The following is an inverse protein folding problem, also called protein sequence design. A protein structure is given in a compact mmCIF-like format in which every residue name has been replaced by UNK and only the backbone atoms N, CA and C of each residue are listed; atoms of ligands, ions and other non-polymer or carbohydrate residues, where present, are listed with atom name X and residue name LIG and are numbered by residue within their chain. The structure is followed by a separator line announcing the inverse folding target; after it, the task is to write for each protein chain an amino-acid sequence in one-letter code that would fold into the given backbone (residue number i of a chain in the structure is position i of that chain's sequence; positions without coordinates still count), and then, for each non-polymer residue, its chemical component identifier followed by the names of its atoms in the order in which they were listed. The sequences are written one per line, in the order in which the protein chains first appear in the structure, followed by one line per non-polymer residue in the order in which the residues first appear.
data_IF_062197007793
#
_entry.id   IF_062197007793
#
_cell.length_a   1.000
_cell.length_b   1.000
_cell.length_c   1.000
_cell.angle_alpha   90.00
_cell.angle_beta   90.00
_cell.angle_gamma   90.00
#
_symmetry.space_group_name_H-M   'P 1'
#
loop_
_entity.id
_entity.type
_entity.pdbx_description
1 polymer ?
#
# COMPACT_ATOMS: atom_id res chain seq x y z
N UNK A 1 0.92 19.11 2.38
CA UNK A 1 -0.51 18.51 1.45
C UNK A 1 -1.66 19.07 2.17
N UNK A 2 -2.22 19.42 2.99
CA UNK A 2 -3.23 19.91 4.03
C UNK A 2 -4.61 20.12 2.94
N UNK A 3 -4.26 21.12 1.95
CA UNK A 3 -5.44 21.97 1.21
C UNK A 3 -6.05 20.46 0.42
N UNK A 4 -5.36 19.43 -0.02
CA UNK A 4 -5.46 19.09 -0.75
C UNK A 4 -6.65 17.59 -0.73
N UNK A 5 -6.68 17.24 0.85
CA UNK A 5 -6.90 16.43 1.53
C UNK A 5 -8.54 16.89 1.49
N UNK A 6 -9.20 17.72 1.84
CA UNK A 6 -11.16 17.84 1.87
C UNK A 6 -11.54 17.73 0.03
N UNK A 7 -10.45 18.01 -0.80
CA UNK A 7 -10.54 17.79 -2.05
C UNK A 7 -10.90 16.18 -2.58
N UNK A 8 -10.50 15.23 -2.18
CA UNK A 8 -9.76 13.99 -1.92
C UNK A 8 -11.26 13.22 -1.54
N UNK A 9 -11.33 13.81 0.22
CA UNK A 9 -12.48 13.19 0.49
C UNK A 9 -13.81 13.79 -0.47
N UNK A 10 -14.19 14.62 -0.65
CA UNK A 10 -15.31 14.86 -1.36
C UNK A 10 -14.85 13.70 -2.72
N UNK A 11 -13.65 13.67 -3.30
CA UNK A 11 -14.04 12.76 -4.56
C UNK A 11 -14.26 11.15 -3.98
N UNK A 12 -14.07 10.58 -2.85
CA UNK A 12 -13.94 9.59 -2.03
C UNK A 12 -15.39 9.03 -1.88
N UNK A 13 -15.77 10.42 -0.99
CA UNK A 13 -17.28 10.30 -0.66
C UNK A 13 -18.25 9.85 -2.14
N UNK A 14 -17.96 10.43 -3.35
CA UNK A 14 -18.68 10.23 -4.52
C UNK A 14 -18.42 8.71 -4.92
N UNK A 15 -17.05 8.11 -4.88
CA UNK A 15 -16.68 7.03 -5.13
C UNK A 15 -17.19 5.35 -4.47
N UNK A 16 -17.59 5.00 -5.54
CA UNK A 16 -18.07 3.60 -5.25
C UNK A 16 -17.11 2.48 -4.77
N UNK A 17 -16.14 2.25 -3.19
CA UNK A 17 -14.88 1.20 -2.99
C UNK A 17 -15.78 0.41 -2.83
N UNK A 18 -15.93 -0.86 -3.41
CA UNK A 18 -16.39 -2.05 -2.89
C UNK A 18 -15.14 -2.53 -2.24
N UNK A 19 -15.40 -4.02 -1.01
CA UNK A 19 -15.14 -4.70 -0.57
C UNK A 19 -13.88 -5.67 -0.93
N UNK A 20 -12.28 -5.63 -1.10
CA UNK A 20 -11.25 -5.70 -2.30
C UNK A 20 -11.61 -7.45 -2.03
N UNK A 21 -11.28 -8.23 -2.70
CA UNK A 21 -10.53 -9.76 -3.06
C UNK A 21 -9.91 -10.26 -1.85
N UNK A 22 -9.34 -9.31 -1.88
CA UNK A 22 -7.17 -9.21 -1.55
C UNK A 22 -7.14 -7.93 -0.20
N UNK A 23 -6.81 -8.04 0.71
CA UNK A 23 -7.14 -7.14 1.43
C UNK A 23 -5.29 -6.29 1.50
N UNK A 24 -5.90 -4.62 1.52
CA UNK A 24 -4.87 -3.75 0.72
C UNK A 24 -3.86 -3.40 2.06
N UNK A 25 -3.06 -3.40 1.98
CA UNK A 25 -2.08 -2.89 3.44
C UNK A 25 -1.85 -0.99 2.74
N UNK A 26 -2.08 -0.49 3.86
CA UNK A 26 -2.00 0.84 3.66
C UNK A 26 -0.53 1.25 4.04
N UNK A 27 0.10 2.51 3.47
CA UNK A 27 0.71 3.42 3.54
C UNK A 27 1.22 4.17 4.97
N UNK A 28 -0.14 4.55 5.61
CA UNK A 28 -0.23 4.94 7.00
C UNK A 28 -0.18 4.50 7.91
N UNK A 29 -0.41 3.24 8.21
CA UNK A 29 -0.63 1.84 9.13
C UNK A 29 0.44 0.92 9.00
N UNK A 30 0.71 0.60 8.13
CA UNK A 30 1.46 -0.75 7.48
C UNK A 30 0.25 -2.30 8.08
N UNK A 31 -0.70 -1.61 8.03
CA UNK A 31 -2.27 -2.72 8.47
C UNK A 31 -2.91 -3.06 7.37
N UNK A 32 -3.28 -4.73 7.23
CA UNK A 32 -4.37 -4.78 6.35
C UNK A 32 -5.69 -4.26 6.40
N UNK A 33 -6.61 -3.74 5.62
CA UNK A 33 -7.71 -3.31 5.90
C UNK A 33 -8.96 -3.80 4.56
N UNK A 34 -9.88 -4.11 4.83
CA UNK A 34 -11.30 -4.67 3.60
C UNK A 34 -12.18 -4.29 3.71
N UNK A 35 -12.64 -3.22 5.08
CA UNK A 35 -13.73 -2.56 4.97
C UNK A 35 -13.79 -1.06 4.46
N UNK A 36 -14.33 -0.87 3.22
CA UNK A 36 -15.10 -0.17 2.35
C UNK A 36 -14.52 1.40 2.97
N UNK A 37 -15.49 1.63 4.16
CA UNK A 37 -15.60 2.94 4.30
C UNK A 37 -13.98 3.26 5.44
N UNK A 38 -13.40 2.31 6.26
CA UNK A 38 -12.13 2.62 6.70
C UNK A 38 -11.38 2.92 5.08
N UNK A 39 -11.03 2.14 4.16
CA UNK A 39 -10.49 2.34 3.32
C UNK A 39 -10.29 3.73 2.68
N UNK A 40 -11.61 4.30 2.41
CA UNK A 40 -11.68 5.95 2.13
C UNK A 40 -11.03 7.06 3.08
N UNK A 41 -11.28 6.47 4.47
CA UNK A 41 -10.71 7.12 5.65
C UNK A 41 -9.33 7.59 5.60
N UNK A 42 -8.88 6.34 5.41
CA UNK A 42 -7.34 6.23 5.25
C UNK A 42 -6.57 6.50 3.83
N UNK A 43 -7.07 6.33 3.11
CA UNK A 43 -6.58 7.37 1.51
C UNK A 43 -6.75 8.39 1.63
N UNK A 44 -7.73 9.31 2.34
CA UNK A 44 -7.44 10.58 2.34
C UNK A 44 -6.62 11.22 3.39
N UNK A 45 -6.31 10.43 4.69
CA UNK A 45 -4.97 10.84 5.85
C UNK A 45 -3.56 10.24 5.13
N UNK A 46 -3.51 9.36 4.04
CA UNK A 46 -2.47 9.20 3.09
C UNK A 46 -1.56 10.65 2.38
N UNK A 47 -2.49 11.31 2.13
CA UNK A 47 -2.38 12.66 1.51
C UNK A 47 -1.04 13.42 2.94
N UNK A 48 -1.22 13.34 3.80
CA UNK A 48 -0.55 13.96 4.84
C UNK A 48 0.37 13.13 5.77
N UNK A 49 0.09 11.97 5.48
CA UNK A 49 0.87 11.07 6.31
C UNK A 49 2.42 10.05 5.78
N UNK A 50 3.14 9.87 6.59
CA UNK A 50 4.41 9.49 5.84
C UNK A 50 4.18 7.78 5.19
N UNK A 51 4.91 7.41 4.28
CA UNK A 51 4.92 5.99 3.92
C UNK A 51 5.47 5.44 4.54
N UNK A 52 4.58 4.75 5.15
CA UNK A 52 5.35 3.30 6.30
C UNK A 52 5.71 2.17 5.33
N UNK A 53 6.75 1.99 4.55
CA UNK A 53 7.06 0.81 3.53
C UNK A 53 7.81 -0.30 4.14
N UNK A 54 8.87 0.18 5.12
CA UNK A 54 9.69 -0.70 6.25
C UNK A 54 8.73 -1.77 6.81
N UNK A 55 7.73 -0.73 7.59
CA UNK A 55 6.59 -1.02 8.53
C UNK A 55 5.59 -2.17 7.56
N UNK A 56 5.44 -1.67 6.37
CA UNK A 56 4.52 -3.08 4.90
C UNK A 56 5.44 -4.18 4.86
N UNK A 57 6.64 -4.33 4.58
CA UNK A 57 7.54 -5.51 4.12
C UNK A 57 7.65 -6.14 5.37
N UNK A 58 7.77 -5.69 6.28
CA UNK A 58 7.95 -6.22 7.44
C UNK A 58 6.97 -6.99 8.17
N UNK A 59 5.88 -6.04 8.17
CA UNK A 59 4.35 -7.00 8.36
C UNK A 59 4.34 -7.90 7.03
N UNK A 60 4.28 -8.14 6.25
CA UNK A 60 4.52 -8.94 5.17
C UNK A 60 5.34 -10.37 5.07
N UNK A 61 6.67 -9.74 6.07
CA UNK A 61 7.62 -11.09 5.78
C UNK A 61 7.07 -11.51 7.22
N UNK A 62 6.79 -11.52 8.20
CA UNK A 62 6.01 -11.75 9.40
C UNK A 62 5.01 -12.58 9.07
N UNK A 63 4.00 -12.35 8.03
CA UNK A 63 3.30 -13.18 7.70
C UNK A 63 3.19 -14.22 6.84
N UNK A 64 4.54 -14.48 6.28
CA UNK A 64 5.09 -15.53 5.71
C UNK A 64 5.34 -15.33 4.14
N UNK A 65 5.67 -14.30 3.61
CA UNK A 65 5.34 -13.48 2.34
C UNK A 65 6.44 -14.61 1.90
N UNK A 66 5.92 -15.46 0.71
CA UNK A 66 7.01 -16.16 0.05
C UNK A 66 7.27 -15.72 -1.43
N UNK A 67 6.56 -15.23 -2.53
CA UNK A 67 6.48 -14.77 -3.43
C UNK A 67 5.78 -13.72 -3.69
N UNK A 68 6.54 -12.45 -4.39
CA UNK A 68 5.88 -10.94 -4.37
C UNK A 68 6.07 -10.33 -5.78
N UNK A 69 4.99 -9.70 -6.17
CA UNK A 69 5.57 -9.04 -7.84
C UNK A 69 5.20 -7.36 -7.78
N UNK A 70 6.23 -7.23 -8.33
CA UNK A 70 5.82 -5.54 -8.96
C UNK A 70 5.84 -5.15 -9.68
N UNK A 71 4.62 -4.73 -9.84
CA UNK A 71 3.88 -4.19 -10.91
C UNK A 71 4.26 -2.66 -11.15
N UNK A 72 4.68 -2.45 -12.99
CA UNK A 72 5.34 -1.33 -13.32
C UNK A 72 6.52 -1.17 -13.59
N UNK A 73 7.13 -0.21 -14.21
CA UNK A 73 8.29 0.31 -14.67
C UNK A 73 8.97 0.03 -13.77
N UNK A 74 10.42 -0.40 -13.77
CA UNK A 74 11.84 -0.65 -12.89
C UNK A 74 11.75 -1.49 -12.17
N UNK A 75 12.66 -1.39 -10.87
CA UNK A 75 13.04 -2.13 -10.08
C UNK A 75 13.09 -1.92 -8.73
N UNK A 76 12.31 -0.49 -8.43
CA UNK A 76 12.37 0.51 -7.36
C UNK A 76 12.22 -0.27 -5.78
N UNK A 77 10.27 -1.08 -5.59
CA UNK A 77 10.04 -1.54 -4.91
C UNK A 77 10.99 -2.50 -4.35
N UNK A 78 11.75 -4.01 -5.31
CA UNK A 78 12.49 -4.92 -5.64
C UNK A 78 13.72 -4.51 -4.96
N UNK A 79 14.40 -2.86 -5.32
CA UNK A 79 15.34 -2.85 -4.65
C UNK A 79 15.39 -2.50 -2.89
N UNK A 80 13.72 -2.13 -2.78
CA UNK A 80 13.40 -1.68 -0.92
C UNK A 80 13.79 -3.08 -0.75
N UNK A 81 12.75 -3.86 -0.86
CA UNK A 81 12.55 -5.22 -0.32
C UNK A 81 13.78 -6.07 -0.26
N UNK A 82 14.58 -6.02 -0.70
CA UNK A 82 16.10 -6.59 -1.35
C UNK A 82 16.68 -6.22 -0.34
N UNK A 83 16.95 -5.23 0.35
CA UNK A 83 17.91 -4.58 1.49
C UNK A 83 17.42 -4.65 2.95
N UNK A 84 16.05 -5.13 2.61
CA UNK A 84 15.54 -6.02 4.03
C UNK A 84 15.63 -7.55 4.22
N UNK A 85 15.32 -8.08 3.08
CA UNK A 85 15.63 -8.88 2.99
C UNK A 85 16.30 -9.55 1.81
N UNK A 86 17.44 -9.89 1.24
CA UNK A 86 18.19 -10.38 0.50
C UNK A 86 18.07 -11.36 -0.28
N UNK A 87 16.67 -12.35 0.55
CA UNK A 87 16.54 -13.78 -0.35
C UNK A 87 15.19 -13.05 -0.53
N UNK A 88 14.45 -12.61 -0.19
CA UNK A 88 13.16 -12.05 -0.39
C UNK A 88 13.00 -12.63 -2.45
N UNK A 89 11.91 -13.44 -2.91
CA UNK A 89 11.64 -13.53 -4.30
C UNK A 89 10.85 -12.24 -4.71
N UNK A 90 11.19 -11.42 -5.27
CA UNK A 90 10.36 -10.38 -5.81
C UNK A 90 10.97 -10.10 -7.67
N UNK A 91 10.00 -10.54 -8.33
CA UNK A 91 9.43 -10.18 -9.69
C UNK A 91 8.73 -9.01 -10.20
N UNK A 92 9.82 -8.60 -11.12
CA UNK A 92 9.30 -7.14 -11.68
C UNK A 92 8.37 -7.76 -13.09
N UNK A 93 7.19 -7.05 -12.75
CA UNK A 93 6.14 -7.20 -14.21
C UNK A 93 6.17 -5.71 -14.39
N UNK A 94 7.29 -5.74 -16.05
CA UNK A 94 6.79 -4.29 -16.88
C UNK A 94 5.80 -4.42 -17.87
N UNK A 95 5.52 -3.32 -18.53
CA UNK A 95 4.38 -2.76 -19.33
C UNK A 95 5.64 -2.57 -20.81
#
# INVERSE_FOLDING_TARGET
MEPAVSRLETALAATNIRTPRIPVISNVDAKPHSDPETIKKILARQVTSPVQWESTVRTLLDKGLQKSYELGPGKVIAGIVKRMNKTAEIENIGA
#
